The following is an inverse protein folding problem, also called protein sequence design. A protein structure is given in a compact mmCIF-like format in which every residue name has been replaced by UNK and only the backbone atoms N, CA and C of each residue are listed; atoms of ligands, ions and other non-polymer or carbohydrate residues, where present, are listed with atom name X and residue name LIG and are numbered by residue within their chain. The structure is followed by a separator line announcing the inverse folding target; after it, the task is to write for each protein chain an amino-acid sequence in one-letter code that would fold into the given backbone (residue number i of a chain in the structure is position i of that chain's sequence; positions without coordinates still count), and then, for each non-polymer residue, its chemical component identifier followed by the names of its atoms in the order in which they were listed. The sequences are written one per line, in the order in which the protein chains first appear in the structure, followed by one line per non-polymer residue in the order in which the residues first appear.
data_IF_907706765641
#
_entry.id   IF_907706765641
#
_cell.length_a   1.000
_cell.length_b   1.000
_cell.length_c   1.000
_cell.angle_alpha   90.00
_cell.angle_beta   90.00
_cell.angle_gamma   90.00
#
_symmetry.space_group_name_H-M   'P 1'
#
loop_
_entity.id
_entity.type
_entity.pdbx_description
1 polymer ?
#
# COMPACT_ATOMS: atom_id res chain seq x y z
N UNK A 1 39.38 46.92 42.18
CA UNK A 1 40.52 48.07 43.20
C UNK A 1 40.10 46.25 44.23
N UNK A 2 41.70 46.46 44.76
CA UNK A 2 42.07 44.79 45.61
C UNK A 2 42.02 43.54 44.43
N UNK A 3 42.65 42.52 44.91
CA UNK A 3 43.69 42.42 45.55
C UNK A 3 43.34 41.45 46.76
N UNK A 4 43.96 40.80 47.30
CA UNK A 4 44.77 39.42 47.08
C UNK A 4 44.32 37.75 47.53
N UNK A 5 44.78 36.64 47.60
CA UNK A 5 46.51 36.29 47.38
C UNK A 5 46.07 34.77 47.11
N UNK A 6 46.54 34.00 46.20
CA UNK A 6 47.97 33.29 46.15
C UNK A 6 48.09 32.39 47.54
N UNK A 7 48.61 31.08 47.16
CA UNK A 7 49.91 30.39 46.30
C UNK A 7 49.11 29.33 45.82
N UNK A 8 49.14 28.45 44.78
CA UNK A 8 50.40 27.91 44.06
C UNK A 8 51.22 26.54 44.79
N UNK A 9 51.30 25.34 44.13
CA UNK A 9 52.39 24.90 43.67
C UNK A 9 51.32 23.34 42.54
N UNK A 10 51.41 22.82 41.64
CA UNK A 10 52.39 22.47 40.68
C UNK A 10 52.89 21.23 40.44
N UNK A 11 52.31 20.18 39.62
CA UNK A 11 52.57 19.85 38.69
C UNK A 11 53.09 18.07 38.76
N UNK A 12 52.96 17.00 37.55
CA UNK A 12 53.36 16.15 37.21
C UNK A 12 51.84 15.06 37.02
N UNK A 13 51.64 14.40 35.98
CA UNK A 13 51.01 13.33 34.76
C UNK A 13 50.99 12.39 35.79
N UNK A 14 50.36 11.03 35.35
CA UNK A 14 50.55 10.02 34.18
C UNK A 14 48.83 9.29 34.22
N UNK A 15 49.07 8.90 33.10
CA UNK A 15 47.78 7.67 32.68
C UNK A 15 46.50 7.68 33.74
N UNK A 16 45.53 7.53 32.94
CA UNK A 16 43.88 7.36 33.54
C UNK A 16 42.92 7.29 32.56
N UNK A 17 43.01 6.38 31.53
CA UNK A 17 41.99 6.12 30.73
C UNK A 17 41.16 5.02 31.59
N UNK A 18 40.46 5.60 32.15
CA UNK A 18 38.63 5.00 32.28
C UNK A 18 37.88 5.57 31.37
N UNK A 19 37.18 4.54 30.56
CA UNK A 19 36.10 4.89 30.20
C UNK A 19 34.67 4.68 30.96
N UNK A 20 33.62 5.28 30.52
CA UNK A 20 32.27 5.13 31.21
C UNK A 20 32.14 4.03 30.39
N UNK A 21 32.60 2.57 31.17
CA UNK A 21 31.84 0.95 31.22
C UNK A 21 31.00 1.06 31.42
N UNK A 22 29.70 1.44 30.83
CA UNK A 22 28.43 1.24 30.60
C UNK A 22 28.16 -0.34 30.74
N UNK A 23 28.38 -1.00 31.24
CA UNK A 23 28.76 -2.42 31.54
C UNK A 23 27.50 -2.73 32.06
N UNK A 24 26.13 -2.78 32.04
CA UNK A 24 24.70 -2.81 32.71
C UNK A 24 25.46 -4.53 32.94
N UNK A 25 24.74 -4.46 34.70
CA UNK A 25 24.78 -5.95 34.89
C UNK A 25 24.17 -7.02 34.45
N UNK A 26 24.76 -8.24 34.30
CA UNK A 26 24.22 -9.21 33.60
C UNK A 26 25.12 -10.41 34.91
N UNK A 27 24.33 -11.17 35.49
CA UNK A 27 24.58 -11.71 36.74
C UNK A 27 25.00 -13.00 36.78
N UNK A 28 24.16 -13.12 35.73
CA UNK A 28 24.52 -14.95 35.06
C UNK A 28 24.94 -15.78 33.99
N UNK A 29 25.60 -14.36 33.09
CA UNK A 29 25.83 -14.58 32.07
C UNK A 29 25.39 -15.33 31.08
N UNK A 30 23.89 -14.90 30.68
CA UNK A 30 22.32 -15.30 30.04
C UNK A 30 22.42 -14.13 29.04
N UNK A 31 22.80 -12.89 28.78
CA UNK A 31 22.90 -11.76 27.76
C UNK A 31 21.49 -11.04 28.03
N UNK A 32 21.08 -11.10 28.65
CA UNK A 32 19.85 -10.19 29.68
C UNK A 32 20.69 -9.29 30.25
N UNK A 33 20.26 -8.09 30.40
CA UNK A 33 20.78 -6.74 31.58
C UNK A 33 19.66 -6.79 33.06
N UNK A 34 20.12 -6.99 34.37
CA UNK A 34 19.83 -7.29 35.34
C UNK A 34 18.45 -6.48 35.80
N UNK A 35 18.61 -5.11 34.93
CA UNK A 35 17.12 -4.24 34.90
C UNK A 35 16.42 -4.22 34.22
N UNK A 36 16.13 -5.48 33.06
CA UNK A 36 15.58 -5.70 32.20
C UNK A 36 14.70 -7.64 32.43
N UNK A 37 15.72 -8.08 32.84
CA UNK A 37 15.82 -9.51 32.92
C UNK A 37 14.36 -9.33 34.52
N UNK A 38 13.73 -10.74 34.55
CA UNK A 38 13.02 -11.02 36.02
C UNK A 38 13.65 -12.34 36.45
N UNK A 39 14.44 -13.01 36.30
CA UNK A 39 15.26 -14.10 36.76
C UNK A 39 16.33 -13.59 36.69
N UNK A 40 17.44 -12.52 37.45
CA UNK A 40 18.68 -12.03 37.47
C UNK A 40 19.56 -13.27 37.91
N UNK A 41 19.15 -14.12 38.24
CA UNK A 41 20.32 -15.07 38.89
C UNK A 41 20.18 -16.73 38.47
N UNK A 42 19.06 -16.72 37.20
CA UNK A 42 19.05 -18.31 36.53
C UNK A 42 18.90 -17.74 35.22
N UNK A 43 20.27 -18.13 34.61
CA UNK A 43 20.55 -18.02 32.65
C UNK A 43 19.61 -19.00 32.09
N UNK A 44 18.45 -19.55 32.85
CA UNK A 44 17.82 -20.01 32.09
C UNK A 44 16.51 -19.60 30.77
N UNK A 45 16.05 -18.78 31.94
CA UNK A 45 14.99 -17.62 32.07
C UNK A 45 15.39 -15.99 32.16
N UNK A 46 15.01 -15.18 31.21
CA UNK A 46 15.13 -14.02 31.49
C UNK A 46 13.52 -13.24 31.04
N UNK A 47 12.97 -13.64 31.01
CA UNK A 47 11.47 -13.27 30.86
C UNK A 47 10.46 -14.42 31.29
N UNK A 48 9.20 -13.42 31.97
CA UNK A 48 8.06 -14.56 32.00
C UNK A 48 7.16 -13.61 31.12
N UNK A 49 6.35 -14.50 30.19
CA UNK A 49 5.34 -14.31 29.74
C UNK A 49 4.29 -14.85 30.37
N UNK A 50 3.13 -13.95 30.68
CA UNK A 50 1.50 -14.31 31.70
C UNK A 50 0.85 -13.48 30.28
N UNK A 51 -0.52 -14.00 30.63
CA UNK A 51 -1.55 -14.12 29.82
C UNK A 51 -2.90 -14.74 30.32
N UNK A 52 -3.69 -13.80 30.13
CA UNK A 52 -5.25 -14.42 30.26
C UNK A 52 -5.96 -15.32 28.95
N UNK A 53 -6.72 -16.43 28.91
CA UNK A 53 -7.24 -16.74 27.55
C UNK A 53 -8.62 -16.74 28.24
N UNK A 54 -9.84 -15.96 27.50
CA UNK A 54 -10.57 -15.76 27.40
C UNK A 54 -12.07 -16.87 26.44
N UNK A 55 -13.27 -16.75 26.89
CA UNK A 55 -14.75 -17.46 26.42
C UNK A 55 -14.19 -18.87 26.11
N UNK A 56 -13.57 -19.52 26.51
CA UNK A 56 -13.06 -21.04 26.39
C UNK A 56 -14.63 -21.69 26.12
N UNK A 57 -14.51 -22.73 25.14
CA UNK A 57 -15.40 -23.75 25.11
C UNK A 57 -14.81 -25.42 25.27
N UNK A 58 -13.66 -25.53 24.35
CA UNK A 58 -13.12 -26.93 23.96
C UNK A 58 -11.96 -26.96 25.26
N UNK A 59 -11.09 -27.71 25.19
CA UNK A 59 -9.62 -28.07 25.55
C UNK A 59 -8.55 -27.39 24.29
N UNK A 60 -8.13 -25.91 24.87
CA UNK A 60 -7.38 -25.31 23.87
C UNK A 60 -5.70 -25.39 24.70
N UNK A 61 -5.16 -26.24 23.67
CA UNK A 61 -3.60 -26.33 23.79
C UNK A 61 -2.97 -24.85 23.55
N UNK A 62 -2.44 -24.47 23.86
CA UNK A 62 -1.80 -23.21 23.90
C UNK A 62 -0.04 -23.83 23.29
N UNK A 63 0.83 -23.76 22.48
CA UNK A 63 1.99 -24.32 22.27
C UNK A 63 3.22 -22.63 21.94
N UNK A 64 3.93 -22.86 22.41
CA UNK A 64 5.48 -22.14 22.30
C UNK A 64 6.33 -22.45 21.95
N UNK A 65 7.07 -22.61 20.99
CA UNK A 65 7.97 -23.63 20.65
C UNK A 65 7.90 -25.12 21.02
N UNK A 66 8.88 -26.14 21.55
CA UNK A 66 8.44 -27.03 21.89
C UNK A 66 7.57 -27.58 23.17
N UNK A 67 7.04 -26.60 23.52
CA UNK A 67 6.33 -26.09 24.91
C UNK A 67 4.67 -25.92 24.46
N UNK A 68 4.32 -26.77 25.28
CA UNK A 68 2.76 -27.19 25.47
C UNK A 68 1.71 -26.74 26.72
N UNK A 69 0.81 -26.25 26.49
CA UNK A 69 -0.20 -26.48 28.22
C UNK A 69 -1.90 -26.45 27.80
N UNK A 70 -2.63 -27.56 28.18
CA UNK A 70 -3.48 -27.56 28.24
C UNK A 70 -4.84 -26.90 29.01
N UNK A 71 -5.54 -26.01 28.36
CA UNK A 71 -6.50 -25.42 29.06
C UNK A 71 -7.80 -25.71 29.18
N UNK A 72 -8.47 -25.75 29.90
CA UNK A 72 -10.20 -26.60 29.58
C UNK A 72 -11.02 -25.33 29.95
N UNK A 73 -10.76 -23.84 30.28
CA UNK A 73 -11.65 -23.30 30.94
C UNK A 73 -10.98 -21.88 30.99
N UNK A 74 -11.50 -20.46 30.81
CA UNK A 74 -10.93 -19.31 31.20
C UNK A 74 -10.00 -19.49 32.05
N UNK A 75 -8.71 -18.92 31.91
CA UNK A 75 -7.67 -18.74 33.25
C UNK A 75 -6.57 -18.06 32.59
N UNK A 76 -5.41 -17.80 33.88
CA UNK A 76 -4.07 -17.40 33.53
C UNK A 76 -3.54 -18.65 32.98
N UNK A 77 -2.40 -18.01 31.94
CA UNK A 77 -1.31 -19.02 31.60
C UNK A 77 0.16 -18.41 31.48
N UNK A 78 1.23 -19.25 32.08
CA UNK A 78 2.15 -17.99 31.71
C UNK A 78 3.36 -19.10 31.16
N UNK A 79 4.89 -18.61 30.48
CA UNK A 79 5.98 -19.24 29.94
C UNK A 79 7.33 -18.38 30.34
N UNK A 80 7.80 -19.64 30.70
CA UNK A 80 9.29 -18.46 30.85
C UNK A 80 10.44 -18.65 30.30
N UNK A 81 10.92 -18.22 29.77
CA UNK A 81 11.58 -17.60 28.39
C UNK A 81 12.51 -17.08 28.59
N UNK A 82 13.75 -17.88 27.79
CA UNK A 82 15.40 -17.61 27.88
C UNK A 82 15.66 -16.13 27.04
N UNK A 83 16.34 -15.25 26.88
CA UNK A 83 17.10 -14.09 26.20
C UNK A 83 17.47 -14.48 25.18
N UNK A 84 16.55 -13.61 23.93
CA UNK A 84 16.99 -13.82 22.45
C UNK A 84 16.07 -15.70 21.76
N UNK A 85 15.86 -15.88 23.24
CA UNK A 85 14.78 -17.29 22.29
C UNK A 85 13.46 -16.62 21.88
N UNK A 86 14.09 -16.41 20.66
CA UNK A 86 12.57 -16.30 19.37
C UNK A 86 12.00 -16.98 19.82
N UNK A 87 10.01 -16.85 19.23
CA UNK A 87 8.92 -17.53 19.40
C UNK A 87 7.80 -17.28 19.32
N UNK A 88 7.03 -18.14 18.49
CA UNK A 88 5.46 -18.33 18.25
C UNK A 88 4.72 -18.37 18.93
N UNK A 89 3.57 -18.38 19.76
CA UNK A 89 2.72 -18.21 20.41
C UNK A 89 1.60 -18.85 19.26
N UNK A 90 1.08 -20.18 19.67
CA UNK A 90 0.00 -20.48 18.88
C UNK A 90 -2.04 -20.41 19.66
N UNK A 91 -2.56 -21.17 19.16
CA UNK A 91 -3.93 -21.75 20.55
C UNK A 91 -4.70 -22.50 19.68
N UNK A 92 -4.59 -23.82 19.91
CA UNK A 92 -5.22 -24.79 18.79
C UNK A 92 -6.61 -25.36 19.84
N UNK A 93 -8.22 -25.58 19.53
CA UNK A 93 -8.74 -26.23 20.03
C UNK A 93 -9.34 -27.15 19.52
N UNK A 94 -9.69 -28.34 20.44
CA UNK A 94 -10.31 -29.71 20.16
C UNK A 94 -11.56 -29.39 19.53
N UNK A 95 -12.37 -28.18 19.51
CA UNK A 95 -13.44 -27.72 18.49
C UNK A 95 -13.23 -27.24 17.75
N UNK A 96 -13.85 -28.06 15.96
CA UNK A 96 -13.50 -27.39 14.71
C UNK A 96 -14.10 -25.58 14.37
N UNK A 97 -14.99 -25.45 15.23
CA UNK A 97 -15.63 -24.35 15.64
C UNK A 97 -15.75 -23.25 16.33
N UNK A 98 -14.12 -23.51 16.57
CA UNK A 98 -13.40 -22.03 18.21
C UNK A 98 -12.19 -21.81 17.48
N UNK A 99 -11.43 -20.81 17.23
CA UNK A 99 -11.13 -20.00 17.32
C UNK A 99 -10.41 -19.20 18.20
N UNK A 100 -8.72 -19.29 18.67
CA UNK A 100 -8.35 -18.44 19.49
C UNK A 100 -7.31 -17.29 19.21
N UNK A 101 -8.17 -16.24 19.09
CA UNK A 101 -7.17 -15.11 18.79
C UNK A 101 -5.92 -14.76 19.82
N UNK A 102 -4.55 -14.61 19.05
CA UNK A 102 -3.98 -14.08 19.85
C UNK A 102 -2.92 -12.92 19.23
N UNK A 103 -3.22 -12.00 20.12
CA UNK A 103 -2.79 -10.19 19.81
C UNK A 103 -1.03 -10.56 19.69
N UNK A 104 -0.57 -10.42 18.86
CA UNK A 104 0.96 -10.22 17.97
C UNK A 104 1.67 -11.36 18.27
N UNK A 105 1.45 -12.68 18.32
CA UNK A 105 1.78 -14.02 18.47
C UNK A 105 3.63 -14.44 18.07
N UNK A 106 4.39 -13.20 17.36
CA UNK A 106 5.39 -13.42 17.32
C UNK A 106 6.95 -12.66 17.84
N UNK A 107 7.71 -13.16 18.48
CA UNK A 107 8.37 -12.38 19.37
C UNK A 107 9.63 -12.85 19.29
N UNK A 108 10.86 -11.85 19.22
CA UNK A 108 12.10 -12.14 19.18
C UNK A 108 13.26 -12.55 20.28
N UNK A 109 12.62 -12.85 21.19
CA UNK A 109 13.37 -13.25 22.74
C UNK A 109 14.03 -11.90 23.32
N UNK A 110 14.04 -11.06 23.29
CA UNK A 110 15.24 -9.75 23.77
C UNK A 110 14.31 -8.51 24.19
N UNK A 111 12.90 -8.29 24.33
CA UNK A 111 12.46 -7.31 24.96
C UNK A 111 11.14 -8.19 26.27
N UNK A 112 10.64 -7.23 26.89
CA UNK A 112 10.13 -7.64 28.09
C UNK A 112 8.34 -7.85 27.43
N UNK A 113 7.67 -8.91 27.41
CA UNK A 113 6.52 -9.14 26.28
C UNK A 113 5.28 -8.30 27.46
N UNK A 114 4.09 -7.99 27.05
CA UNK A 114 3.48 -7.31 27.75
C UNK A 114 2.77 -8.50 28.16
N UNK A 115 1.49 -8.02 28.96
CA UNK A 115 0.29 -8.87 29.50
C UNK A 115 -0.24 -9.67 27.91
N UNK A 116 -0.42 -10.72 27.94
CA UNK A 116 -1.30 -11.39 26.74
C UNK A 116 -2.69 -11.41 27.03
N UNK A 117 -3.56 -11.28 25.76
CA UNK A 117 -5.20 -11.38 26.04
C UNK A 117 -5.50 -12.23 25.10
N UNK A 118 -5.34 -13.70 25.09
CA UNK A 118 -6.12 -14.39 24.20
C UNK A 118 -7.81 -14.48 24.09
N UNK A 119 -8.57 -14.43 23.04
CA UNK A 119 -9.55 -14.06 23.06
C UNK A 119 -9.88 -15.47 22.13
N UNK A 120 -10.81 -16.75 22.77
CA UNK A 120 -11.62 -17.64 21.67
C UNK A 120 -12.71 -17.28 21.02
N UNK A 121 -13.82 -17.50 20.11
CA UNK A 121 -14.78 -17.04 19.39
C UNK A 121 -15.82 -18.58 18.24
N UNK A 122 -16.38 -18.04 18.39
CA UNK A 122 -17.18 -19.64 17.62
C UNK A 122 -17.28 -18.66 16.39
N UNK A 123 -16.70 -19.79 15.45
CA UNK A 123 -16.04 -19.18 13.57
C UNK A 123 -17.20 -19.50 13.14
N UNK A 124 -17.36 -18.86 12.22
CA UNK A 124 -19.00 -18.82 10.74
C UNK A 124 -18.16 -19.74 9.67
N UNK A 125 -19.10 -20.34 9.62
CA UNK A 125 -18.82 -21.29 8.02
C UNK A 125 -19.66 -20.25 6.83
N UNK A 126 -18.27 -20.23 6.11
CA UNK A 126 -18.21 -19.62 5.14
C UNK A 126 -19.94 -20.11 4.27
N UNK A 127 -20.40 -21.40 4.02
CA UNK A 127 -21.11 -21.41 3.81
C UNK A 127 -22.76 -20.74 4.34
N UNK A 128 -22.57 -20.83 5.94
CA UNK A 128 -23.73 -19.98 5.89
C UNK A 128 -23.82 -18.30 5.70
N UNK A 129 -22.59 -17.73 5.38
CA UNK A 129 -22.59 -16.52 4.97
C UNK A 129 -22.94 -16.05 3.50
N UNK A 130 -22.28 -17.44 2.48
CA UNK A 130 -23.01 -17.62 1.31
C UNK A 130 -24.38 -17.44 1.10
N UNK A 131 -25.41 -17.42 2.06
CA UNK A 131 -26.57 -17.61 1.73
C UNK A 131 -27.51 -16.28 1.80
N UNK A 132 -26.70 -14.99 2.71
CA UNK A 132 -27.12 -13.78 2.37
C UNK A 132 -26.64 -12.77 1.59
N UNK A 133 -25.22 -13.67 0.87
CA UNK A 133 -24.70 -12.82 -0.53
C UNK A 133 -25.48 -13.15 -1.49
N UNK A 134 -26.17 -11.85 -2.18
CA UNK A 134 -27.12 -11.93 -2.97
C UNK A 134 -26.14 -11.50 -4.55
N UNK A 135 -25.40 -11.55 -5.00
CA UNK A 135 -24.69 -10.88 -5.67
C UNK A 135 -24.06 -12.45 -6.56
N UNK A 136 -24.32 -12.56 -7.68
CA UNK A 136 -23.83 -14.02 -7.86
C UNK A 136 -22.33 -14.24 -8.20
N UNK A 137 -21.79 -13.40 -8.90
CA UNK A 137 -20.78 -13.32 -8.80
C UNK A 137 -19.42 -13.20 -7.67
N UNK A 138 -20.00 -12.67 -6.62
CA UNK A 138 -19.22 -12.17 -5.67
C UNK A 138 -19.52 -13.59 -4.82
N UNK A 139 -20.65 -13.98 -4.64
CA UNK A 139 -20.92 -15.72 -4.30
C UNK A 139 -19.96 -16.42 -4.49
N UNK A 140 -20.15 -16.61 -6.02
CA UNK A 140 -19.15 -17.91 -6.53
C UNK A 140 -17.49 -17.89 -6.49
N UNK A 141 -17.05 -15.96 -5.94
CA UNK A 141 -16.12 -15.63 -5.87
C UNK A 141 -15.42 -16.13 -4.64
N UNK A 142 -16.19 -15.83 -3.76
CA UNK A 142 -16.32 -16.59 -2.51
C UNK A 142 -15.94 -18.12 -2.07
N UNK A 143 -17.12 -18.48 -2.92
CA UNK A 143 -16.86 -20.63 -2.63
C UNK A 143 -15.44 -20.95 -3.95
N UNK A 144 -15.12 -19.95 -4.38
CA UNK A 144 -13.47 -20.40 -5.52
C UNK A 144 -12.74 -20.61 -4.27
N UNK A 145 -12.56 -19.79 -3.04
CA UNK A 145 -10.95 -19.81 -2.09
C UNK A 145 -11.55 -21.00 -1.44
N UNK A 146 -12.59 -22.26 -1.32
CA UNK A 146 -12.55 -23.09 -0.98
C UNK A 146 -12.23 -23.12 0.53
N UNK A 147 -12.65 -22.02 1.29
CA UNK A 147 -12.61 -22.24 2.41
C UNK A 147 -14.04 -22.88 3.35
N UNK A 148 -13.63 -23.44 4.95
CA UNK A 148 -14.89 -23.98 5.59
C UNK A 148 -15.72 -23.00 6.42
N UNK A 149 -14.60 -22.00 7.01
CA UNK A 149 -14.86 -20.99 7.75
C UNK A 149 -14.71 -19.61 7.32
N UNK A 150 -14.82 -18.74 7.65
CA UNK A 150 -14.81 -17.18 7.35
C UNK A 150 -13.99 -16.98 7.78
N UNK A 151 -12.73 -17.26 8.64
CA UNK A 151 -11.45 -16.72 9.33
C UNK A 151 -10.78 -17.39 8.64
N UNK A 152 -10.52 -18.22 7.51
CA UNK A 152 -9.52 -18.72 6.94
C UNK A 152 -9.73 -17.63 5.26
N UNK A 153 -10.62 -17.13 5.21
CA UNK A 153 -10.78 -15.99 4.07
C UNK A 153 -9.77 -15.09 4.21
N UNK A 154 -8.37 -14.61 4.16
CA UNK A 154 -7.54 -13.56 4.53
C UNK A 154 -7.20 -12.65 3.48
N UNK A 155 -7.61 -13.22 2.27
CA UNK A 155 -7.79 -12.36 0.77
C UNK A 155 -8.99 -13.12 0.17
N UNK A 156 -9.24 -11.90 -1.16
CA UNK A 156 -10.43 -12.33 -1.69
C UNK A 156 -10.14 -11.38 -2.98
N UNK A 157 -9.94 -12.24 -3.65
CA UNK A 157 -9.36 -11.03 -5.03
C UNK A 157 -10.69 -11.88 -6.44
N UNK A 158 -11.80 -10.98 -6.32
CA UNK A 158 -12.83 -10.65 -7.34
C UNK A 158 -12.69 -9.83 -8.52
N UNK A 159 -11.13 -10.06 -9.58
CA UNK A 159 -10.60 -9.16 -10.77
C UNK A 159 -11.28 -9.49 -11.69
N UNK A 160 -11.80 -10.87 -11.87
CA UNK A 160 -11.74 -11.56 -13.80
C UNK A 160 -13.12 -12.62 -13.70
N UNK A 161 -13.78 -11.76 -14.76
CA UNK A 161 -14.95 -12.34 -15.19
C UNK A 161 -14.88 -14.05 -16.34
N UNK A 162 -13.33 -14.60 -16.18
CA UNK A 162 -12.97 -15.50 -16.91
C UNK A 162 -12.55 -16.74 -15.65
N UNK A 163 -12.38 -15.95 -14.69
CA UNK A 163 -12.45 -16.88 -13.52
C UNK A 163 -14.07 -17.20 -12.75
N UNK A 164 -15.02 -16.21 -13.73
CA UNK A 164 -15.99 -16.71 -13.46
C UNK A 164 -16.65 -17.75 -13.90
N UNK A 165 -17.04 -17.61 -15.20
CA UNK A 165 -16.67 -19.05 -16.59
C UNK A 165 -16.27 -20.21 -15.67
N UNK A 166 -15.18 -20.13 -15.49
CA UNK A 166 -14.44 -21.18 -14.80
C UNK A 166 -14.64 -21.47 -13.48
N UNK A 167 -15.13 -20.90 -12.37
CA UNK A 167 -15.73 -20.98 -11.25
C UNK A 167 -17.20 -21.75 -11.69
N UNK A 168 -17.69 -21.04 -12.15
CA UNK A 168 -19.17 -22.31 -12.96
C UNK A 168 -19.19 -22.83 -14.14
N UNK A 169 -18.38 -23.54 -13.94
CA UNK A 169 -18.33 -25.18 -14.06
C UNK A 169 -18.45 -25.71 -15.73
N UNK A 170 -17.80 -24.89 -16.13
CA UNK A 170 -17.56 -25.20 -17.82
C UNK A 170 -16.28 -25.85 -17.79
N UNK A 171 -16.91 -26.55 -17.85
CA UNK A 171 -15.60 -28.41 -18.15
C UNK A 171 -15.23 -28.32 -19.22
N UNK A 172 -13.38 -27.97 -19.49
CA UNK A 172 -13.07 -28.86 -20.53
C UNK A 172 -13.14 -27.39 -22.08
N UNK A 173 -12.56 -26.67 -21.99
CA UNK A 173 -12.44 -25.70 -23.32
C UNK A 173 -11.18 -24.87 -22.71
N UNK A 174 -10.13 -26.07 -23.32
CA UNK A 174 -8.80 -25.07 -23.99
C UNK A 174 -9.28 -23.80 -25.06
N UNK A 175 -8.73 -23.04 -24.63
CA UNK A 175 -9.40 -21.27 -25.10
C UNK A 175 -8.31 -21.04 -26.46
N UNK A 176 -8.71 -22.45 -27.19
CA UNK A 176 -7.92 -22.03 -28.48
C UNK A 176 -9.00 -21.96 -29.36
N UNK A 177 -8.87 -20.44 -29.91
CA UNK A 177 -9.81 -19.63 -30.89
C UNK A 177 -11.32 -19.93 -31.06
N UNK A 178 -12.11 -19.77 -30.29
CA UNK A 178 -13.66 -19.70 -30.34
C UNK A 178 -13.96 -18.64 -31.14
N UNK A 179 -14.12 -18.98 -32.33
CA UNK A 179 -14.48 -18.30 -33.88
C UNK A 179 -16.28 -17.85 -33.82
N UNK A 180 -17.12 -18.30 -33.50
CA UNK A 180 -18.65 -18.28 -33.22
C UNK A 180 -19.34 -17.74 -31.97
N UNK A 181 -20.33 -16.85 -31.99
CA UNK A 181 -21.03 -16.34 -30.50
C UNK A 181 -21.55 -17.37 -29.99
N UNK A 182 -21.43 -17.66 -28.80
CA UNK A 182 -21.57 -18.27 -27.99
C UNK A 182 -23.25 -18.14 -27.70
N UNK A 183 -24.15 -19.15 -27.99
CA UNK A 183 -25.56 -19.19 -27.69
C UNK A 183 -25.85 -19.39 -25.94
N UNK A 184 -26.73 -18.73 -25.27
CA UNK A 184 -26.37 -18.81 -24.10
C UNK A 184 -27.81 -19.65 -23.40
N UNK A 185 -27.47 -20.77 -22.66
CA UNK A 185 -28.98 -21.74 -22.34
C UNK A 185 -28.23 -22.13 -21.19
N UNK A 186 -28.35 -21.37 -19.83
CA UNK A 186 -27.53 -21.87 -18.36
C UNK A 186 -28.92 -22.93 -17.98
N UNK A 187 -28.35 -24.17 -17.51
CA UNK A 187 -29.12 -25.23 -16.62
C UNK A 187 -28.95 -25.25 -15.48
N UNK A 188 -28.40 -24.42 -14.62
CA UNK A 188 -28.01 -23.68 -13.46
C UNK A 188 -28.39 -22.28 -13.42
N UNK A 189 -29.23 -21.99 -11.94
CA UNK A 189 -30.18 -21.36 -11.54
C UNK A 189 -29.26 -20.17 -11.49
N UNK A 190 -28.08 -20.21 -10.55
CA UNK A 190 -27.21 -19.28 -9.76
C UNK A 190 -25.69 -18.70 -10.62
N UNK A 191 -25.48 -19.31 -11.53
CA UNK A 191 -24.46 -18.97 -12.77
C UNK A 191 -25.11 -18.00 -13.51
N UNK A 192 -25.48 -16.90 -13.28
CA UNK A 192 -25.87 -15.80 -13.67
C UNK A 192 -24.75 -14.99 -13.40
N UNK A 193 -23.48 -14.36 -14.74
CA UNK A 193 -23.11 -13.13 -15.00
C UNK A 193 -23.89 -12.07 -14.55
N UNK A 194 -23.90 -11.62 -13.44
CA UNK A 194 -24.53 -10.16 -13.34
C UNK A 194 -23.25 -8.90 -12.85
N UNK A 195 -23.92 -8.11 -13.08
CA UNK A 195 -22.50 -6.65 -12.65
C UNK A 195 -22.71 -6.62 -11.13
N UNK A 196 -21.34 -6.19 -10.65
CA UNK A 196 -21.55 -5.84 -9.25
C UNK A 196 -21.83 -5.01 -8.74
N UNK A 197 -23.36 -5.37 -7.89
CA UNK A 197 -24.24 -4.19 -8.10
C UNK A 197 -24.12 -4.06 -6.32
N UNK A 198 -24.05 -5.11 -5.70
CA UNK A 198 -24.18 -4.99 -4.09
C UNK A 198 -22.95 -5.93 -4.12
N UNK A 199 -22.21 -5.56 -2.14
CA UNK A 199 -21.58 -6.62 -1.97
C UNK A 199 -21.90 -6.99 -0.97
N UNK A 200 -22.85 -7.41 0.10
CA UNK A 200 -23.95 -7.26 1.27
C UNK A 200 -23.08 -8.95 1.69
N UNK A 201 -22.50 -8.74 3.03
CA UNK A 201 -22.41 -10.28 3.76
C UNK A 201 -20.29 -10.05 3.86
N UNK A 202 -19.88 -9.09 2.81
CA UNK A 202 -18.39 -8.96 2.76
C UNK A 202 -17.88 -8.60 3.76
N UNK A 203 -18.70 -8.00 5.03
CA UNK A 203 -18.42 -7.29 6.07
C UNK A 203 -18.25 -8.56 7.40
N UNK A 204 -18.80 -9.22 7.37
CA UNK A 204 -18.73 -11.03 8.05
C UNK A 204 -17.14 -11.45 7.85
N UNK A 205 -16.43 -11.00 6.77
CA UNK A 205 -14.95 -11.11 6.78
C UNK A 205 -14.02 -10.74 7.09
N UNK A 206 -14.14 -10.59 8.20
CA UNK A 206 -13.29 -9.42 9.53
C UNK A 206 -11.54 -9.99 9.16
N UNK A 207 -11.19 -10.43 8.98
CA UNK A 207 -9.59 -11.51 8.65
C UNK A 207 -9.22 -10.88 7.30
N UNK A 208 -10.10 -10.65 6.41
CA UNK A 208 -9.88 -9.66 5.41
C UNK A 208 -8.28 -8.67 5.47
N UNK A 209 -7.11 -9.13 4.79
CA UNK A 209 -6.12 -8.00 4.50
C UNK A 209 -6.26 -7.44 3.18
N UNK A 210 -6.76 -8.69 2.19
CA UNK A 210 -6.60 -8.03 0.69
C UNK A 210 -7.91 -8.42 0.23
N UNK A 211 -8.71 -6.94 -0.22
CA UNK A 211 -10.24 -7.40 -0.38
C UNK A 211 -10.09 -6.54 -2.19
N UNK A 212 -10.14 -7.80 -3.12
CA UNK A 212 -10.49 -6.72 -4.89
C UNK A 212 -11.85 -7.26 -5.06
N UNK A 213 -12.45 -6.43 -5.32
CA UNK A 213 -13.99 -6.28 -5.97
C UNK A 213 -13.69 -5.05 -7.32
N UNK A 214 -13.28 -5.73 -8.94
CA UNK A 214 -13.11 -5.65 -9.81
C UNK A 214 -14.48 -6.20 -11.50
N UNK A 215 -14.71 -5.43 -12.32
CA UNK A 215 -15.84 -6.11 -13.01
C UNK A 215 -15.16 -6.45 -14.58
N UNK A 216 -14.27 -7.02 -14.86
CA UNK A 216 -13.74 -7.03 -16.17
C UNK A 216 -14.46 -7.71 -17.58
N UNK A 217 -15.69 -6.59 -17.38
CA UNK A 217 -16.00 -6.52 -19.25
C UNK A 217 -16.08 -5.12 -19.87
N UNK A 218 -15.39 -4.43 -20.25
CA UNK A 218 -15.60 -3.27 -20.67
C UNK A 218 -16.31 -3.19 -22.13
N UNK A 219 -17.45 -2.78 -21.85
CA UNK A 219 -18.20 -1.84 -22.89
C UNK A 219 -18.30 -0.46 -22.07
N UNK A 220 -16.98 0.29 -22.78
CA UNK A 220 -17.50 2.12 -22.02
C UNK A 220 -18.48 2.55 -22.70
N UNK A 221 -19.58 2.37 -22.51
CA UNK A 221 -21.01 2.94 -22.27
C UNK A 221 -21.55 2.93 -21.38
N UNK A 222 -21.19 2.00 -20.42
CA UNK A 222 -22.16 1.90 -19.28
C UNK A 222 -21.97 3.00 -17.77
N UNK A 223 -21.97 3.89 -18.34
CA UNK A 223 -22.27 5.45 -17.27
C UNK A 223 -22.18 5.30 -15.34
N UNK A 224 -20.58 4.36 -15.24
CA UNK A 224 -20.29 4.65 -13.67
C UNK A 224 -20.80 3.52 -13.28
N UNK A 225 -19.95 3.72 -11.88
CA UNK A 225 -20.25 2.09 -11.11
C UNK A 225 -21.22 1.67 -10.70
N UNK A 226 -21.77 -0.20 -10.96
CA UNK A 226 -22.83 -0.84 -10.74
C UNK A 226 -23.33 -0.62 -9.12
N UNK A 227 -21.97 -0.96 -8.60
CA UNK A 227 -21.61 -1.05 -7.32
C UNK A 227 -21.51 0.29 -6.50
N UNK A 228 -22.78 0.63 -5.65
CA UNK A 228 -23.48 2.15 -5.11
C UNK A 228 -22.77 2.05 -3.60
N UNK A 229 -22.57 1.12 -3.01
CA UNK A 229 -22.15 1.46 -1.43
C UNK A 229 -21.25 0.08 -0.92
N UNK A 230 -20.48 -0.20 -0.43
CA UNK A 230 -20.45 -1.44 0.14
C UNK A 230 -19.77 -1.01 2.29
N UNK A 231 -20.47 -1.62 2.60
CA UNK A 231 -19.72 -1.84 4.03
C UNK A 231 -18.36 -2.33 4.59
N UNK A 232 -17.66 -2.13 4.82
CA UNK A 232 -16.18 -2.32 5.30
C UNK A 232 -16.01 -2.22 6.60
N UNK A 233 -16.67 -1.42 7.35
CA UNK A 233 -16.55 -1.48 8.80
C UNK A 233 -15.87 -2.18 10.01
N UNK A 234 -16.33 -3.61 9.88
CA UNK A 234 -15.79 -4.59 10.47
C UNK A 234 -14.83 -5.13 9.54
N UNK A 235 -14.35 -5.33 8.35
CA UNK A 235 -12.74 -5.82 7.58
C UNK A 235 -11.63 -4.51 8.21
N UNK A 236 -11.49 -4.06 9.24
CA UNK A 236 -10.50 -3.48 9.52
C UNK A 236 -8.96 -3.94 10.05
N UNK A 237 -8.76 -5.31 9.37
CA UNK A 237 -7.36 -5.77 9.07
C UNK A 237 -7.36 -5.65 7.19
N UNK A 238 -7.63 -4.72 6.61
CA UNK A 238 -7.39 -4.10 5.09
C UNK A 238 -6.10 -3.74 5.10
N UNK A 239 -5.30 -4.43 4.55
CA UNK A 239 -3.62 -3.77 4.13
C UNK A 239 -3.58 -3.41 2.65
N UNK A 240 -4.82 -3.70 2.04
CA UNK A 240 -4.75 -3.71 0.84
C UNK A 240 -6.33 -3.40 -0.32
N UNK A 241 -6.83 -2.08 -0.45
CA UNK A 241 -8.38 -2.74 -1.05
C UNK A 241 -8.24 -2.14 -2.44
N UNK A 242 -8.82 -2.38 -3.22
CA UNK A 242 -8.69 -2.44 -5.04
C UNK A 242 -10.54 -2.61 -5.44
N UNK A 243 -11.39 -1.78 -5.72
CA UNK A 243 -12.27 -1.90 -5.76
C UNK A 243 -12.99 -0.42 -6.78
N UNK A 244 -14.40 -1.06 -7.44
CA UNK A 244 -15.20 -0.14 -8.64
C UNK A 244 -16.06 0.23 -7.60
N UNK A 245 -16.38 1.25 -7.23
CA UNK A 245 -17.40 1.73 -6.49
C UNK A 245 -17.85 2.76 -6.73
N UNK A 246 -19.49 3.85 -6.94
CA UNK A 246 -19.50 4.86 -7.06
C UNK A 246 -19.12 5.68 -5.41
N UNK A 247 -19.69 4.86 -4.25
CA UNK A 247 -19.13 5.75 -3.24
C UNK A 247 -18.67 4.81 -2.15
N UNK A 248 -17.60 4.84 -1.24
CA UNK A 248 -16.59 4.07 0.08
C UNK A 248 -16.32 4.98 1.48
N UNK A 249 -16.69 4.58 2.02
CA UNK A 249 -16.12 5.18 3.48
C UNK A 249 -14.98 4.28 3.80
N UNK A 250 -13.81 4.57 4.58
CA UNK A 250 -12.76 4.22 4.23
C UNK A 250 -12.16 4.26 6.08
N UNK A 251 -12.97 5.07 6.88
CA UNK A 251 -13.12 5.50 8.26
C UNK A 251 -12.74 4.16 9.29
N UNK A 252 -11.86 3.55 9.78
CA UNK A 252 -11.02 2.75 10.57
C UNK A 252 -10.60 1.88 9.60
N UNK A 253 -10.71 1.66 8.61
CA UNK A 253 -9.57 0.99 7.39
C UNK A 253 -7.93 1.57 8.08
N UNK A 254 -7.54 1.66 9.25
CA UNK A 254 -6.55 2.69 9.72
C UNK A 254 -4.94 1.58 9.13
N UNK A 255 -5.11 -0.02 9.09
CA UNK A 255 -4.12 -0.51 8.34
C UNK A 255 -4.03 -0.71 6.96
N UNK A 256 -4.64 0.40 5.88
CA UNK A 256 -4.60 0.78 4.82
C UNK A 256 -3.31 1.20 3.91
N UNK A 257 -2.36 0.17 3.29
CA UNK A 257 -1.34 0.50 2.77
C UNK A 257 -1.57 1.05 1.12
N UNK A 258 -2.27 -0.03 0.57
CA UNK A 258 -2.64 0.10 -1.07
C UNK A 258 -4.13 0.63 -0.89
N UNK A 259 -4.64 1.61 -1.52
CA UNK A 259 -6.15 1.97 -1.98
C UNK A 259 -5.90 2.32 -4.01
N UNK A 260 -6.45 1.29 -4.41
CA UNK A 260 -6.78 1.81 -5.75
C UNK A 260 -8.75 1.79 -5.74
N UNK A 261 -9.10 2.81 -6.11
CA UNK A 261 -10.55 3.41 -6.26
C UNK A 261 -10.71 3.86 -7.71
N UNK A 262 -11.86 3.19 -8.20
CA UNK A 262 -12.68 3.17 -9.59
C UNK A 262 -13.83 3.33 -9.74
N UNK A 263 -13.86 4.51 -10.75
CA UNK A 263 -15.57 4.29 -11.13
C UNK A 263 -16.22 5.23 -9.92
N UNK A 264 -15.39 5.88 -9.29
CA UNK A 264 -16.15 6.80 -7.81
C UNK A 264 -16.43 7.77 -8.78
N UNK A 265 -17.91 8.23 -7.99
CA UNK A 265 -18.83 9.12 -8.63
C UNK A 265 -18.38 10.70 -7.46
N UNK A 266 -18.05 10.54 -6.22
CA UNK A 266 -17.47 11.36 -5.58
C UNK A 266 -17.39 12.42 -5.56
N UNK A 267 -17.44 14.25 -5.19
CA UNK A 267 -16.58 14.84 -5.37
C UNK A 267 -15.44 15.53 -4.58
N UNK A 268 -15.36 14.70 -3.59
CA UNK A 268 -14.06 14.42 -2.38
C UNK A 268 -13.54 12.66 -2.24
N UNK A 269 -12.89 12.71 -1.39
CA UNK A 269 -12.94 11.52 -0.43
C UNK A 269 -11.81 12.23 1.10
N UNK A 270 -12.23 11.41 2.12
CA UNK A 270 -11.42 11.63 3.71
C UNK A 270 -10.78 10.74 3.20
N UNK A 271 -9.47 11.61 3.71
CA UNK A 271 -8.13 10.56 4.29
C UNK A 271 -7.54 10.67 5.87
N UNK A 272 -8.48 11.28 6.44
CA UNK A 272 -8.17 11.57 7.94
C UNK A 272 -7.52 10.45 8.24
N UNK A 273 -8.05 8.76 8.45
CA UNK A 273 -7.36 7.87 9.04
C UNK A 273 -6.24 7.35 8.74
N UNK A 274 -5.97 7.36 7.20
CA UNK A 274 -5.24 6.64 5.93
C UNK A 274 -4.17 6.87 5.92
N UNK A 275 -3.50 7.81 7.55
CA UNK A 275 -1.93 8.00 7.53
C UNK A 275 -0.96 6.83 7.52
N UNK A 276 -1.30 5.61 7.14
CA UNK A 276 -0.70 4.15 6.63
C UNK A 276 -0.29 4.04 4.96
N UNK A 277 -1.38 4.85 4.10
CA UNK A 277 -1.51 4.93 2.98
C UNK A 277 -0.05 5.42 2.54
N UNK A 278 0.84 4.51 1.21
CA UNK A 278 2.19 4.47 0.17
C UNK A 278 1.58 4.10 -1.34
N UNK A 279 0.39 3.57 -1.44
CA UNK A 279 0.05 3.91 -2.56
C UNK A 279 -1.22 3.96 -2.71
N UNK A 280 -1.78 5.17 -3.63
CA UNK A 280 -3.02 5.65 -3.71
C UNK A 280 -3.32 6.04 -5.58
N UNK A 281 -4.61 5.05 -5.61
CA UNK A 281 -4.89 5.44 -7.05
C UNK A 281 -6.04 5.35 -6.61
N UNK A 282 -6.38 6.42 -8.07
CA UNK A 282 -8.35 7.12 -7.63
C UNK A 282 -8.63 7.81 -9.38
N UNK A 283 -9.31 6.82 -9.90
CA UNK A 283 -10.24 6.83 -10.73
C UNK A 283 -11.43 7.27 -10.65
N UNK A 284 -11.58 9.12 -11.10
CA UNK A 284 -12.75 9.19 -10.15
C UNK A 284 -13.31 10.74 -10.98
N UNK A 285 -14.12 10.46 -11.85
CA UNK A 285 -14.81 11.47 -13.08
C UNK A 285 -15.44 12.53 -12.57
N UNK A 286 -15.79 12.91 -11.34
CA UNK A 286 -16.48 13.95 -10.35
C UNK A 286 -15.39 14.33 -9.59
N UNK A 287 -14.25 13.67 -9.52
CA UNK A 287 -13.57 14.34 -7.93
C UNK A 287 -13.17 16.01 -8.40
N UNK A 288 -13.76 16.86 -7.51
CA UNK A 288 -13.66 18.04 -7.51
C UNK A 288 -12.65 18.53 -6.98
N UNK A 289 -12.21 17.96 -5.32
CA UNK A 289 -10.95 18.31 -4.30
C UNK A 289 -10.20 17.45 -3.75
N UNK A 290 -9.30 17.48 -3.36
CA UNK A 290 -8.50 16.58 -2.64
C UNK A 290 -7.83 17.04 -1.34
N UNK A 291 -7.97 16.23 -0.23
CA UNK A 291 -6.80 16.75 1.08
C UNK A 291 -6.20 15.47 1.13
N UNK A 292 -4.87 15.78 0.37
CA UNK A 292 -3.66 14.75 0.83
C UNK A 292 -2.30 15.13 1.69
N UNK A 293 -3.26 15.98 2.90
CA UNK A 293 -2.20 16.11 4.22
C UNK A 293 -2.34 15.57 5.04
N UNK A 294 -3.00 14.13 5.09
CA UNK A 294 -2.99 13.13 6.38
C UNK A 294 -1.43 11.90 5.91
N UNK A 295 -1.68 11.90 4.04
CA UNK A 295 -0.88 11.01 3.86
C UNK A 295 0.63 11.07 3.74
N UNK A 296 1.21 11.23 5.00
CA UNK A 296 2.97 11.58 4.76
C UNK A 296 3.81 10.36 4.78
N UNK A 297 3.16 9.28 4.37
CA UNK A 297 3.41 8.11 3.87
C UNK A 297 3.54 7.48 2.74
N UNK A 298 2.87 8.61 2.04
CA UNK A 298 2.54 8.06 0.92
C UNK A 298 4.06 8.26 -0.68
N UNK A 299 4.20 7.44 -1.23
CA UNK A 299 5.40 6.87 -2.40
C UNK A 299 4.51 7.23 -3.67
N UNK A 300 3.36 6.65 -4.14
CA UNK A 300 2.96 6.10 -5.64
C UNK A 300 1.40 7.47 -5.18
N UNK A 301 1.25 8.47 -5.92
CA UNK A 301 0.09 9.11 -6.06
C UNK A 301 -0.31 8.94 -7.70
N UNK A 302 -1.96 8.01 -7.98
CA UNK A 302 -2.20 8.48 -9.37
C UNK A 302 -3.63 9.17 -9.25
N UNK A 303 -3.90 10.03 -9.87
CA UNK A 303 -5.48 10.72 -10.26
C UNK A 303 -5.89 11.00 -11.37
N UNK A 304 -6.77 10.42 -11.77
CA UNK A 304 -7.34 10.59 -12.95
C UNK A 304 -9.16 11.14 -12.21
N UNK A 305 -9.24 12.75 -13.11
CA UNK A 305 -10.91 13.18 -12.62
C UNK A 305 -11.01 14.17 -14.25
N UNK A 306 -12.17 14.60 -14.46
CA UNK A 306 -12.24 16.09 -15.04
C UNK A 306 -12.44 17.22 -14.48
N UNK A 307 -12.34 17.26 -13.24
CA UNK A 307 -12.74 18.34 -12.69
C UNK A 307 -11.98 18.65 -11.64
N UNK A 308 -10.78 18.17 -11.47
CA UNK A 308 -10.17 18.36 -10.22
C UNK A 308 -8.74 19.66 -10.94
N UNK A 309 -9.33 20.96 -10.11
CA UNK A 309 -8.31 21.99 -10.29
C UNK A 309 -7.05 22.10 -9.70
N UNK A 310 -7.23 21.70 -8.80
CA UNK A 310 -5.60 21.67 -8.01
C UNK A 310 -5.08 20.16 -7.32
N UNK A 311 -3.73 20.04 -7.03
CA UNK A 311 -3.46 19.14 -5.75
C UNK A 311 -2.24 19.74 -5.26
N UNK A 312 -2.71 19.54 -3.84
CA UNK A 312 -1.42 19.79 -2.95
C UNK A 312 -0.60 18.64 -3.04
N UNK A 313 0.55 18.40 -3.03
CA UNK A 313 1.18 17.87 -2.76
C UNK A 313 2.67 17.99 -1.60
N UNK A 314 1.92 19.44 -1.00
CA UNK A 314 3.63 19.98 -0.30
C UNK A 314 3.98 18.91 0.66
N UNK A 315 2.95 18.11 1.75
CA UNK A 315 3.30 17.46 2.55
C UNK A 315 3.66 16.02 1.93
N UNK A 316 3.68 15.97 1.38
CA UNK A 316 4.26 14.31 0.02
C UNK A 316 5.64 14.09 0.21
N UNK A 317 6.45 14.70 1.42
CA UNK A 317 7.69 14.43 1.33
C UNK A 317 8.39 13.32 1.04
N UNK A 318 7.55 12.25 0.88
CA UNK A 318 8.21 10.42 0.18
C UNK A 318 7.85 10.07 -0.80
N UNK A 319 6.79 10.94 -1.54
CA UNK A 319 6.68 10.87 -2.83
C UNK A 319 7.59 10.72 -3.97
N UNK A 320 7.50 9.43 -4.46
CA UNK A 320 8.58 8.70 -5.58
C UNK A 320 7.94 8.90 -7.05
N UNK A 321 6.52 8.67 -7.21
CA UNK A 321 6.14 8.46 -7.91
C UNK A 321 4.39 9.51 -8.12
N UNK A 322 4.71 10.13 -9.51
CA UNK A 322 2.81 11.06 -9.75
C UNK A 322 2.81 10.60 -10.90
N UNK A 323 1.30 10.23 -10.77
CA UNK A 323 0.42 10.71 -12.12
C UNK A 323 -0.96 11.53 -11.96
N UNK A 324 -1.30 12.34 -12.82
CA UNK A 324 -2.24 13.39 -12.88
C UNK A 324 -2.73 13.59 -14.32
N UNK A 325 -4.13 12.58 -14.21
CA UNK A 325 -4.70 12.70 -15.74
C UNK A 325 -5.58 13.75 -15.76
N UNK A 326 -5.53 15.07 -15.04
CA UNK A 326 -6.96 16.05 -14.65
C UNK A 326 -7.42 17.23 -15.95
N UNK A 327 -8.28 16.92 -16.67
CA UNK A 327 -8.49 18.15 -17.46
C UNK A 327 -9.18 19.19 -16.94
N UNK A 328 -8.74 19.97 -15.89
CA UNK A 328 -9.12 21.00 -15.30
C UNK A 328 -7.65 21.54 -14.47
N UNK A 329 -6.45 21.16 -14.31
CA UNK A 329 -5.57 21.15 -13.47
C UNK A 329 -4.30 21.68 -14.64
N UNK A 330 -4.88 23.36 -13.97
CA UNK A 330 -3.48 24.78 -14.77
C UNK A 330 -2.39 24.45 -13.97
N UNK A 331 -1.96 23.88 -13.34
CA UNK A 331 -1.07 24.10 -12.60
C UNK A 331 -0.09 23.07 -11.39
N UNK A 332 0.91 22.50 -11.49
CA UNK A 332 1.14 21.50 -10.38
C UNK A 332 2.56 21.79 -9.66
N UNK A 333 2.95 22.37 -8.46
CA UNK A 333 3.75 22.32 -7.72
C UNK A 333 4.57 20.80 -7.14
N UNK A 334 5.75 20.41 -7.09
CA UNK A 334 6.07 19.09 -6.99
C UNK A 334 7.62 19.80 -6.33
N UNK A 335 8.11 21.15 -5.92
CA UNK A 335 9.46 21.47 -4.93
C UNK A 335 9.41 20.97 -4.35
N UNK A 336 8.54 20.56 -3.06
CA UNK A 336 8.82 20.27 -2.31
C UNK A 336 8.91 18.07 -2.47
N UNK A 337 8.40 17.28 -3.19
CA UNK A 337 8.81 16.02 -3.33
C UNK A 337 10.49 15.64 -4.28
N UNK A 338 11.32 16.01 -3.64
CA UNK A 338 12.82 15.80 -3.49
C UNK A 338 12.88 14.15 -3.79
N UNK A 339 12.06 13.44 -3.14
CA UNK A 339 12.21 11.92 -3.68
C UNK A 339 12.01 12.03 -4.63
N UNK A 340 11.37 12.51 -5.93
CA UNK A 340 10.24 12.04 -7.24
C UNK A 340 11.32 11.32 -7.84
N UNK A 341 11.38 9.86 -8.55
CA UNK A 341 11.64 9.48 -9.45
C UNK A 341 11.02 9.47 -10.92
N UNK A 342 9.80 9.89 -10.65
CA UNK A 342 8.62 9.50 -11.49
C UNK A 342 7.31 11.03 -11.80
N UNK A 343 7.69 11.38 -12.60
CA UNK A 343 5.81 12.34 -13.17
C UNK A 343 5.65 12.16 -13.97
N UNK A 344 4.05 11.63 -14.83
CA UNK A 344 3.44 12.15 -15.48
C UNK A 344 2.22 13.01 -15.09
N UNK A 345 1.94 13.67 -16.20
CA UNK A 345 0.74 14.95 -16.16
C UNK A 345 -0.09 14.89 -17.17
N UNK A 346 -0.42 13.75 -18.08
CA UNK A 346 -0.97 13.44 -19.39
C UNK A 346 -1.92 14.31 -19.21
N UNK A 347 -2.63 15.14 -20.64
CA UNK A 347 -3.82 15.94 -20.90
C UNK A 347 -4.36 16.46 -19.56
N UNK A 348 -3.35 17.21 -18.90
CA UNK A 348 -3.69 17.90 -18.23
C UNK A 348 -3.42 19.77 -18.94
N UNK A 349 -4.19 20.32 -18.59
CA UNK A 349 -3.87 22.06 -19.29
C UNK A 349 -2.59 22.66 -18.84
N UNK A 350 -1.83 21.97 -17.98
CA UNK A 350 -0.69 22.56 -17.65
C UNK A 350 -0.11 23.60 -18.48
N UNK A 351 0.54 24.94 -17.78
CA UNK A 351 1.68 25.77 -18.20
C UNK A 351 2.77 25.94 -18.48
N UNK A 352 3.08 25.36 -16.88
CA UNK A 352 4.20 25.50 -16.41
C UNK A 352 4.54 24.20 -15.87
N UNK A 353 5.68 23.57 -15.63
CA UNK A 353 6.35 22.40 -14.73
C UNK A 353 7.83 23.17 -13.89
N UNK A 354 8.14 22.85 -12.77
CA UNK A 354 9.37 23.14 -12.02
C UNK A 354 10.35 22.20 -11.33
N UNK A 355 10.07 21.42 -12.30
CA UNK A 355 11.54 20.68 -11.09
C UNK A 355 12.95 20.33 -11.04
N UNK A 356 13.60 21.61 -10.87
CA UNK A 356 15.10 21.87 -10.31
C UNK A 356 15.48 20.72 -9.08
N UNK A 357 14.28 21.20 -8.20
CA UNK A 357 14.73 20.26 -6.76
C UNK A 357 14.41 18.63 -7.20
N UNK A 358 13.75 18.14 -8.27
CA UNK A 358 13.07 16.45 -8.27
C UNK A 358 14.51 15.87 -8.99
N UNK A 359 15.83 16.09 -8.48
CA UNK A 359 17.25 15.63 -9.08
C UNK A 359 17.07 14.02 -8.98
N UNK A 360 16.31 13.49 -8.82
CA UNK A 360 16.30 11.76 -8.77
C UNK A 360 15.45 11.58 -10.45
N UNK A 361 14.69 12.37 -10.83
CA UNK A 361 13.51 12.42 -11.98
C UNK A 361 14.38 11.29 -13.02
N UNK A 362 14.11 9.69 -13.29
CA UNK A 362 14.51 9.43 -14.29
C UNK A 362 13.66 8.78 -15.27
N UNK A 363 12.27 9.48 -15.13
CA UNK A 363 10.92 9.73 -16.37
C UNK A 363 10.39 10.72 -16.03
N UNK A 364 9.97 11.63 -16.89
CA UNK A 364 8.65 12.54 -17.10
C UNK A 364 7.40 12.42 -18.19
N UNK A 365 6.83 12.68 -18.21
CA UNK A 365 5.69 12.36 -19.15
C UNK A 365 4.58 13.39 -19.23
N UNK A 366 4.76 14.83 -20.24
CA UNK A 366 4.08 15.64 -19.66
C UNK A 366 3.02 15.58 -21.10
N UNK A 367 3.13 14.24 -22.23
CA UNK A 367 2.37 14.38 -23.33
C UNK A 367 0.60 15.02 -23.56
N UNK A 368 0.21 15.77 -23.89
CA UNK A 368 -1.18 16.41 -24.70
C UNK A 368 -1.25 17.41 -23.28
N UNK A 369 -0.03 18.79 -22.93
CA UNK A 369 0.11 19.59 -22.18
C UNK A 369 -0.05 20.88 -22.80
N UNK A 370 -0.03 21.79 -22.22
CA UNK A 370 0.39 23.48 -22.67
C UNK A 370 1.65 24.19 -22.14
N UNK A 371 2.44 23.47 -21.81
CA UNK A 371 3.99 23.68 -21.55
C UNK A 371 4.44 24.03 -22.76
N UNK A 372 4.52 25.36 -22.82
CA UNK A 372 5.46 26.39 -23.40
C UNK A 372 6.91 26.05 -23.47
N UNK A 373 7.65 26.31 -22.53
CA UNK A 373 9.26 25.85 -21.76
C UNK A 373 9.64 24.88 -20.38
N UNK A 374 10.30 24.25 -20.66
CA UNK A 374 10.68 23.26 -19.47
C UNK A 374 12.58 23.78 -19.48
N UNK A 375 12.98 23.44 -18.14
CA UNK A 375 14.13 22.86 -18.02
C UNK A 375 14.40 22.13 -16.63
N UNK A 376 14.76 21.00 -17.93
CA UNK A 376 15.49 19.67 -17.04
C UNK A 376 17.34 19.42 -17.02
N UNK A 377 17.78 20.75 -16.73
CA UNK A 377 19.11 20.87 -16.93
C UNK A 377 19.66 20.10 -15.68
N UNK A 378 19.07 20.09 -14.44
CA UNK A 378 19.77 19.40 -13.24
C UNK A 378 18.87 17.96 -13.03
N UNK A 379 17.98 17.75 -13.71
CA UNK A 379 17.64 16.21 -13.97
C UNK A 379 18.42 15.03 -14.87
N UNK A 380 19.41 15.22 -14.23
CA UNK A 380 20.68 14.35 -15.83
C UNK A 380 20.73 13.27 -15.34
N UNK A 381 19.65 12.08 -14.54
CA UNK A 381 19.24 10.79 -14.79
C UNK A 381 18.63 10.15 -15.84
N UNK A 382 17.92 11.50 -16.44
CA UNK A 382 16.44 10.90 -17.16
C UNK A 382 16.60 9.64 -18.23
N UNK A 383 16.49 8.39 -18.33
CA UNK A 383 15.94 7.90 -19.40
C UNK A 383 14.70 7.30 -20.00
N UNK A 384 13.46 8.27 -19.74
CA UNK A 384 12.22 8.38 -20.75
C UNK A 384 11.70 10.11 -20.36
N UNK A 385 11.54 10.38 -21.59
CA UNK A 385 10.65 11.88 -21.50
C UNK A 385 10.01 11.81 -22.76
N UNK A 386 9.07 12.22 -22.13
CA UNK A 386 7.41 12.41 -23.46
C UNK A 386 6.99 14.43 -23.28
N UNK A 387 7.54 14.47 -24.02
CA UNK A 387 6.84 16.09 -24.20
C UNK A 387 6.25 16.68 -25.26
N UNK A 388 5.21 14.88 -25.88
CA UNK A 388 4.56 14.92 -27.26
C UNK A 388 3.76 16.13 -27.14
N UNK A 389 3.26 16.59 -28.21
CA UNK A 389 1.68 17.73 -28.03
C UNK A 389 1.88 18.74 -27.36
N UNK A 390 2.88 19.28 -27.06
CA UNK A 390 3.14 20.41 -25.77
C UNK A 390 2.67 21.66 -27.00
N UNK A 391 3.28 22.93 -26.72
CA UNK A 391 3.82 24.20 -27.08
C UNK A 391 4.85 24.67 -27.73
N UNK A 392 6.27 23.64 -26.92
CA UNK A 392 7.35 23.74 -26.93
C UNK A 392 7.94 24.30 -28.81
N UNK A 393 8.15 25.83 -28.88
CA UNK A 393 8.90 25.97 -30.16
C UNK A 393 10.13 26.11 -30.32
N UNK A 394 11.16 26.02 -28.94
CA UNK A 394 12.09 25.58 -28.93
C UNK A 394 12.43 24.54 -28.27
N UNK A 395 14.30 24.49 -28.39
CA UNK A 395 14.30 23.08 -27.71
C UNK A 395 14.53 22.95 -26.40
N UNK A 396 14.29 22.03 -25.87
CA UNK A 396 14.13 22.20 -24.23
C UNK A 396 15.56 22.25 -23.49
N UNK A 397 15.28 23.01 -22.58
CA UNK A 397 16.16 24.01 -21.86
C UNK A 397 17.23 22.40 -20.94
N UNK A 398 18.64 21.81 -21.15
CA UNK A 398 19.22 20.84 -20.47
C UNK A 398 19.26 19.70 -21.08
N UNK A 399 18.86 19.06 -22.11
CA UNK A 399 18.70 17.68 -22.87
C UNK A 399 20.31 17.71 -22.83
N UNK A 400 21.22 18.21 -23.01
CA UNK A 400 22.55 18.03 -23.22
C UNK A 400 23.02 17.78 -22.16
N UNK A 401 22.59 17.63 -20.73
CA UNK A 401 22.99 17.57 -19.66
C UNK A 401 22.28 16.45 -19.13
N UNK A 402 21.50 15.38 -19.99
CA UNK A 402 20.86 14.52 -19.57
C UNK A 402 22.39 13.46 -20.03
N UNK A 403 22.70 12.23 -18.77
CA UNK A 403 24.13 11.33 -19.06
C UNK A 403 23.68 10.29 -20.44
N UNK A 404 22.68 9.56 -19.88
CA UNK A 404 22.25 8.44 -20.94
C UNK A 404 21.95 9.42 -22.05
N UNK A 405 22.92 8.38 -23.32
CA UNK A 405 22.68 9.01 -24.32
C UNK A 405 21.43 7.55 -25.38
N UNK A 406 21.22 6.88 -24.52
CA UNK A 406 20.06 6.16 -24.58
C UNK A 406 18.34 6.07 -24.15
N UNK A 407 18.71 7.22 -23.36
CA UNK A 407 17.54 7.92 -22.88
C UNK A 407 16.23 8.21 -24.13
N UNK A 408 14.85 8.13 -24.38
CA UNK A 408 13.77 8.18 -25.12
C UNK A 408 13.42 10.11 -24.79
N UNK A 409 13.58 10.73 -26.20
CA UNK A 409 13.02 12.04 -26.29
C UNK A 409 12.04 12.18 -27.12
N UNK A 410 10.67 12.15 -26.59
CA UNK A 410 9.57 12.27 -27.52
C UNK A 410 9.47 13.77 -27.69
N UNK A 411 9.55 14.69 -28.88
CA UNK A 411 8.76 15.97 -29.28
C UNK A 411 8.02 16.16 -30.50
N UNK A 412 7.25 14.80 -30.50
CA UNK A 412 6.51 15.50 -31.70
C UNK A 412 5.20 15.77 -31.59
N UNK A 413 4.67 16.59 -32.31
CA UNK A 413 3.12 17.09 -32.57
C UNK A 413 3.82 18.47 -31.58
N UNK A 414 4.73 19.06 -31.45
CA UNK A 414 4.84 20.77 -31.08
C UNK A 414 5.21 21.57 -32.02
N UNK A 415 5.39 22.76 -31.85
CA UNK A 415 5.01 23.79 -33.05
C UNK A 415 6.95 24.71 -32.93
N UNK A 416 7.05 23.46 -33.19
CA UNK A 416 9.23 23.66 -33.22
C UNK A 416 9.31 24.61 -34.72
N UNK A 417 10.34 25.96 -34.14
CA UNK A 417 10.75 26.86 -35.07
C UNK A 417 11.86 25.78 -36.07
N UNK A 418 12.13 25.75 -36.94
CA UNK A 418 13.28 25.77 -37.77
C UNK A 418 14.56 25.63 -37.40
N UNK A 419 14.64 26.54 -36.24
CA UNK A 419 15.92 26.82 -35.69
C UNK A 419 15.53 25.84 -34.91
N UNK A 420 14.78 25.46 -34.11
CA UNK A 420 14.63 24.26 -32.97
C UNK A 420 15.18 23.08 -33.56
N UNK A 421 14.01 22.52 -34.83
CA UNK A 421 14.46 21.28 -35.37
C UNK A 421 15.82 21.37 -35.88
N UNK A 422 16.70 22.39 -36.39
CA UNK A 422 17.95 22.14 -36.79
C UNK A 422 18.81 21.81 -35.66
N UNK A 423 18.74 22.34 -34.28
CA UNK A 423 19.36 21.78 -33.00
C UNK A 423 18.96 20.76 -32.63
N UNK A 424 17.94 20.11 -32.65
CA UNK A 424 17.34 18.63 -32.53
C UNK A 424 17.86 17.57 -33.51
N UNK A 425 18.33 18.24 -34.62
CA UNK A 425 18.33 17.62 -35.77
C UNK A 425 20.44 17.15 -35.89
N UNK A 426 21.13 18.32 -35.07
CA UNK A 426 21.97 18.08 -34.57
C UNK A 426 22.57 16.89 -33.26
N UNK A 427 21.15 17.39 -32.37
CA UNK A 427 21.07 16.24 -30.83
C UNK A 427 20.81 15.05 -31.38
N UNK A 428 20.10 14.71 -32.39
CA UNK A 428 19.82 13.26 -32.87
C UNK A 428 20.83 12.40 -33.17
N UNK A 429 22.10 13.05 -33.62
CA UNK A 429 23.47 12.34 -33.78
C UNK A 429 23.91 11.55 -32.59
N UNK A 430 23.39 12.11 -31.51
CA UNK A 430 23.96 11.59 -29.63
C UNK A 430 22.93 11.17 -29.20
N UNK A 431 21.53 11.37 -29.51
CA UNK A 431 20.26 11.04 -28.97
C UNK A 431 19.47 10.04 -29.71
N UNK A 432 20.06 9.04 -29.70
CA UNK A 432 19.54 8.12 -30.99
C UNK A 432 17.96 8.02 -31.04
N UNK A 433 17.29 8.01 -29.90
CA UNK A 433 15.89 8.01 -29.82
C UNK A 433 15.21 9.45 -29.71
N UNK A 434 15.79 10.19 -29.82
CA UNK A 434 14.80 11.69 -30.12
C UNK A 434 14.48 11.77 -30.98
N UNK A 435 12.39 11.80 -30.79
CA UNK A 435 11.77 11.63 -32.29
C UNK A 435 11.63 13.15 -32.35
N UNK A 436 11.23 13.79 -32.95
CA UNK A 436 10.58 15.31 -33.64
C UNK A 436 10.15 15.42 -34.97
N UNK A 437 8.98 16.72 -35.10
CA UNK A 437 8.77 16.62 -36.19
C UNK A 437 9.53 16.97 -37.38
N UNK A 438 10.32 16.71 -38.39
CA UNK A 438 11.39 17.24 -39.21
C UNK A 438 11.27 18.59 -40.13
#
# INVERSE_FOLDING_TARGET
MRTLLCLITFLFLISGCAGENNQRSDRDDDGAHDQLDQFPDDKTRAFRITGNIHNVRGDITLILNDRQITLSSDQEFLFDIAYGEAFILLAESTLEDELCVIPSPVHDGKAKVAVMTISCITRIETALVLNSITNSYLRECIKGQGSTWVDEVVELDCNNVYDFDRLCGRDGLELEFISEPITWTSSDSDCILENLDNADGIEEFVFLKKLVLKFGYDYPNSGGSTLRYIDLTKNVLLEELEVETAALDISGLDRLTNLQLAYYEGSTIDFTHSANLRNLIVFASNLETINLAPLKNLKILSIHSNKLVSVDTSMLSNLEGIIVLCRELESLDISMNYELEFIGALWTPIKELKIYNNKKLTSILLSDTNVEYIDISNNTNLIDVDFSSNKFQTVPSGIRSIKDKSVKINLIDNPLTGNAKAELAQLKKSYKNLLFDE
#
